data_IF_927406493396
#
_entry.id   IF_927406493396
#
_cell.length_a   1.000
_cell.length_b   1.000
_cell.length_c   1.000
_cell.angle_alpha   90.00
_cell.angle_beta   90.00
_cell.angle_gamma   90.00
#
_symmetry.space_group_name_H-M   'P 1'
#
loop_
_entity.id
_entity.type
_entity.pdbx_description
1 polymer ?
#
# COMPACT_ATOMS: atom_id res chain seq x y z
N UNK A 1 15.09 6.74 -28.57
CA UNK A 1 15.95 5.37 -28.59
C UNK A 1 14.88 4.12 -28.72
N UNK A 2 15.26 3.36 -29.83
CA UNK A 2 14.32 2.50 -30.11
C UNK A 2 14.53 1.31 -28.96
N UNK A 3 13.20 0.63 -29.14
CA UNK A 3 13.28 -0.66 -27.95
C UNK A 3 13.94 -1.63 -27.58
N UNK A 4 15.37 -2.11 -28.55
CA UNK A 4 15.95 -2.56 -28.29
C UNK A 4 17.14 -1.78 -27.46
N UNK A 5 17.61 -0.42 -27.96
CA UNK A 5 18.25 0.59 -27.07
C UNK A 5 17.98 0.30 -25.77
N UNK A 6 17.08 0.59 -25.30
CA UNK A 6 16.47 0.63 -24.13
C UNK A 6 16.67 -0.71 -23.36
N UNK A 7 16.09 -1.73 -24.12
CA UNK A 7 16.13 -3.13 -23.72
C UNK A 7 17.79 -3.61 -23.29
N UNK A 8 19.12 -2.45 -24.38
CA UNK A 8 20.24 -2.86 -24.12
C UNK A 8 20.50 -2.47 -22.69
N UNK A 9 20.04 -1.09 -22.36
CA UNK A 9 20.54 -0.24 -21.36
C UNK A 9 20.23 -1.20 -20.38
N UNK A 10 18.47 -1.32 -20.24
CA UNK A 10 18.03 -1.67 -18.75
C UNK A 10 18.98 -3.03 -18.50
N UNK A 11 19.67 -4.20 -19.25
CA UNK A 11 19.96 -5.02 -19.16
C UNK A 11 21.55 -4.59 -18.72
N UNK A 12 22.11 -3.85 -18.80
CA UNK A 12 23.33 -3.41 -18.75
C UNK A 12 23.47 -2.78 -17.29
N UNK A 13 22.73 -1.96 -17.00
CA UNK A 13 22.58 -1.02 -15.82
C UNK A 13 22.07 -2.43 -14.87
N UNK A 14 21.34 -3.06 -14.99
CA UNK A 14 21.02 -4.02 -14.12
C UNK A 14 21.69 -5.07 -13.91
N UNK A 15 23.08 -5.26 -14.98
CA UNK A 15 23.82 -6.26 -14.61
C UNK A 15 24.83 -5.35 -13.77
N UNK A 16 25.56 -4.04 -13.95
CA UNK A 16 26.17 -3.19 -12.97
C UNK A 16 26.12 -3.29 -11.47
N UNK A 17 24.14 -3.24 -11.15
CA UNK A 17 23.77 -2.86 -10.48
C UNK A 17 24.11 -4.39 -9.42
N UNK A 18 23.44 -5.88 -10.21
CA UNK A 18 23.77 -6.78 -9.83
C UNK A 18 25.43 -7.44 -8.96
N UNK A 19 26.11 -6.99 -9.94
CA UNK A 19 27.69 -7.03 -9.11
C UNK A 19 27.83 -6.19 -8.22
N UNK A 20 27.35 -4.82 -7.99
CA UNK A 20 27.72 -3.81 -6.92
C UNK A 20 26.82 -5.02 -5.83
N UNK A 21 25.91 -4.92 -5.90
CA UNK A 21 24.96 -5.91 -4.73
C UNK A 21 25.78 -7.39 -4.33
N UNK A 22 25.96 -8.34 -5.19
CA UNK A 22 26.80 -9.51 -4.92
C UNK A 22 28.24 -9.16 -4.10
N UNK A 23 28.76 -7.75 -4.53
CA UNK A 23 30.32 -7.94 -4.02
C UNK A 23 29.53 -7.08 -2.76
N UNK A 24 28.75 -6.41 -2.51
CA UNK A 24 28.63 -5.96 -1.06
C UNK A 24 27.96 -6.93 0.19
N UNK A 25 26.90 -8.16 -0.57
CA UNK A 25 26.82 -9.24 0.16
C UNK A 25 28.02 -9.80 0.54
N UNK A 26 29.04 -10.29 -0.39
CA UNK A 26 29.85 -10.81 -0.30
C UNK A 26 31.06 -10.22 1.19
N UNK A 27 30.95 -8.21 1.02
CA UNK A 27 31.60 -8.16 2.02
C UNK A 27 31.02 -8.40 3.39
N UNK A 28 30.08 -8.60 3.42
CA UNK A 28 28.93 -8.83 5.08
C UNK A 28 30.00 -10.12 5.27
N UNK A 29 30.41 -10.96 4.62
CA UNK A 29 30.45 -12.28 5.13
C UNK A 29 31.66 -12.53 5.74
N UNK A 30 32.88 -11.60 5.35
CA UNK A 30 33.93 -11.71 6.13
C UNK A 30 34.32 -11.33 7.09
N UNK A 31 34.76 -11.24 8.27
CA UNK A 31 35.20 -11.72 9.58
C UNK A 31 35.86 -10.74 9.51
N UNK A 32 34.79 -9.14 10.59
CA UNK A 32 36.32 -8.19 10.81
C UNK A 32 37.29 -7.97 11.38
N UNK A 33 37.75 -9.12 12.00
CA UNK A 33 38.80 -9.37 13.02
C UNK A 33 40.00 -10.15 12.46
N UNK A 34 39.53 -10.74 10.92
CA UNK A 34 40.62 -11.55 10.34
C UNK A 34 40.87 -11.51 8.94
N UNK A 35 40.21 -10.78 8.68
CA UNK A 35 39.59 -10.32 7.02
C UNK A 35 39.63 -9.00 6.45
N UNK A 36 40.39 -7.99 7.19
CA UNK A 36 40.06 -6.52 7.13
C UNK A 36 40.58 -6.27 5.94
N UNK A 37 41.97 -6.55 5.04
CA UNK A 37 42.02 -6.67 3.72
C UNK A 37 41.15 -6.63 2.30
N UNK A 38 40.21 -7.89 3.04
CA UNK A 38 39.24 -8.27 1.91
C UNK A 38 38.16 -7.63 1.86
N UNK A 39 37.70 -6.79 2.86
CA UNK A 39 36.91 -5.49 3.76
C UNK A 39 36.82 -4.63 2.85
N UNK A 40 38.19 -4.06 2.73
CA UNK A 40 38.72 -2.99 1.91
C UNK A 40 38.81 -2.75 0.59
N UNK A 41 39.08 -3.98 0.11
CA UNK A 41 39.07 -4.60 -1.19
C UNK A 41 37.84 -4.64 -1.58
N UNK A 42 36.94 -5.26 -1.06
CA UNK A 42 35.62 -5.02 -1.30
C UNK A 42 34.86 -3.88 -1.13
N UNK A 43 35.18 -3.19 -0.48
CA UNK A 43 34.75 -1.70 -0.01
C UNK A 43 34.86 -0.81 -1.31
N UNK A 44 36.19 -0.70 -1.68
CA UNK A 44 36.76 -0.25 -3.21
C UNK A 44 35.91 -0.65 -4.07
N UNK A 45 36.02 -1.89 -4.38
CA UNK A 45 35.46 -2.25 -5.84
C UNK A 45 33.73 -2.02 -5.33
N UNK A 46 33.38 -1.71 -4.47
CA UNK A 46 31.85 -1.02 -4.46
C UNK A 46 31.48 -0.04 -4.48
N UNK A 47 32.84 0.93 -4.07
CA UNK A 47 33.01 2.72 -5.00
C UNK A 47 33.16 2.44 -6.14
N UNK A 48 33.92 2.03 -6.83
CA UNK A 48 34.19 1.91 -8.33
C UNK A 48 32.75 1.64 -9.15
N UNK A 49 32.18 0.70 -8.52
CA UNK A 49 31.06 0.18 -9.03
C UNK A 49 29.74 0.96 -9.02
N UNK A 50 29.54 1.87 -7.96
CA UNK A 50 29.35 2.78 -7.41
C UNK A 50 28.96 3.84 -8.84
N UNK A 51 30.13 4.55 -9.22
CA UNK A 51 31.40 5.74 -9.72
C UNK A 51 30.99 5.08 -11.57
N UNK A 52 30.87 3.95 -11.53
CA UNK A 52 30.54 3.46 -12.70
C UNK A 52 29.01 3.73 -12.99
N UNK A 53 28.18 2.98 -12.64
CA UNK A 53 26.77 3.12 -12.58
C UNK A 53 26.41 4.50 -12.26
N UNK A 54 26.64 5.77 -11.91
CA UNK A 54 26.39 7.08 -11.68
C UNK A 54 27.08 7.74 -13.41
N UNK A 55 28.01 7.38 -13.57
CA UNK A 55 28.55 7.58 -14.82
C UNK A 55 27.52 6.95 -16.24
N UNK A 56 27.44 5.56 -16.28
CA UNK A 56 26.56 4.91 -17.28
C UNK A 56 25.25 6.01 -17.22
N UNK A 57 24.33 6.51 -16.33
CA UNK A 57 23.40 6.85 -16.12
C UNK A 57 23.25 8.23 -16.61
N UNK A 58 24.26 9.12 -16.29
CA UNK A 58 24.58 10.24 -16.93
C UNK A 58 24.97 10.50 -18.21
N UNK A 59 25.57 9.37 -18.62
CA UNK A 59 26.17 9.57 -20.29
C UNK A 59 24.23 9.22 -21.23
N UNK A 60 23.59 7.90 -20.50
CA UNK A 60 22.81 7.72 -20.78
C UNK A 60 21.47 8.87 -20.66
N UNK A 61 21.17 8.99 -19.80
CA UNK A 61 20.50 10.72 -19.95
C UNK A 61 20.95 11.55 -20.46
N UNK A 62 22.48 11.88 -20.80
CA UNK A 62 22.99 12.98 -21.67
C UNK A 62 22.17 12.93 -23.64
N UNK A 63 22.60 11.24 -23.60
CA UNK A 63 21.84 10.72 -24.98
C UNK A 63 20.74 11.21 -25.25
N UNK A 64 19.77 10.56 -24.19
CA UNK A 64 17.99 10.88 -24.44
C UNK A 64 18.07 12.35 -24.52
N UNK A 65 18.70 13.32 -23.73
CA UNK A 65 17.90 14.59 -23.98
C UNK A 65 19.21 15.17 -25.32
N UNK A 66 20.18 14.76 -26.00
CA UNK A 66 20.66 15.12 -27.54
C UNK A 66 19.82 14.74 -28.02
N UNK A 67 19.17 13.23 -28.45
CA UNK A 67 18.20 13.00 -29.36
C UNK A 67 16.73 13.58 -29.17
N UNK A 68 16.24 14.01 -28.01
CA UNK A 68 15.55 14.69 -27.83
C UNK A 68 15.29 15.91 -28.28
N UNK A 69 16.63 16.68 -28.18
CA UNK A 69 16.43 17.73 -29.02
C UNK A 69 16.77 17.97 -30.48
N UNK A 70 17.20 16.43 -30.84
CA UNK A 70 17.81 16.56 -32.14
C UNK A 70 15.79 16.66 -33.16
N UNK A 71 15.44 15.49 -32.06
CA UNK A 71 13.88 15.13 -33.01
C UNK A 71 13.23 16.50 -32.83
N UNK A 72 13.27 17.29 -31.75
CA UNK A 72 12.34 18.51 -31.76
C UNK A 72 12.99 19.59 -33.00
N UNK A 73 14.23 19.78 -33.95
CA UNK A 73 13.94 20.37 -34.32
C UNK A 73 14.12 19.60 -35.69
N UNK A 74 13.83 18.50 -36.19
CA UNK A 74 13.64 17.68 -37.10
C UNK A 74 12.26 18.12 -37.56
N UNK A 75 12.01 18.90 -38.34
CA UNK A 75 10.71 19.37 -39.18
C UNK A 75 10.03 18.34 -40.09
N UNK A 76 10.89 17.31 -40.65
CA UNK A 76 10.83 16.46 -41.65
C UNK A 76 9.80 15.31 -40.14
N UNK A 77 10.39 14.77 -39.32
CA UNK A 77 10.13 14.02 -38.47
C UNK A 77 8.96 14.67 -37.40
N UNK A 78 8.57 16.20 -37.10
CA UNK A 78 7.67 16.62 -36.94
C UNK A 78 5.96 16.88 -37.79
N UNK A 79 6.45 17.36 -38.56
CA UNK A 79 5.28 16.82 -40.27
C UNK A 79 4.46 15.63 -40.28
N UNK A 80 6.14 14.43 -40.19
CA UNK A 80 5.44 13.12 -40.18
C UNK A 80 4.49 12.67 -39.11
N UNK A 81 5.01 12.85 -38.02
CA UNK A 81 4.14 13.27 -36.99
C UNK A 81 2.63 13.23 -37.29
N UNK A 82 3.04 14.65 -37.51
CA UNK A 82 1.63 15.91 -37.45
C UNK A 82 0.95 15.14 -38.20
N UNK A 83 1.23 14.26 -39.30
CA UNK A 83 0.42 13.90 -40.20
C UNK A 83 -0.13 12.17 -39.97
N UNK A 84 0.18 11.68 -38.43
CA UNK A 84 -0.23 10.38 -38.45
C UNK A 84 -1.16 10.40 -37.19
N UNK A 85 -0.80 11.98 -36.38
CA UNK A 85 -1.49 12.23 -35.78
C UNK A 85 -3.35 12.47 -35.91
N UNK A 86 -2.86 13.46 -36.86
CA UNK A 86 -4.47 13.83 -37.89
C UNK A 86 -5.14 12.62 -38.64
N UNK A 87 -4.65 11.54 -38.89
CA UNK A 87 -5.18 10.37 -39.78
C UNK A 87 -5.65 9.85 -38.65
N UNK A 88 -4.86 9.54 -37.13
CA UNK A 88 -5.19 9.50 -36.06
C UNK A 88 -6.32 9.66 -35.41
N UNK A 89 -6.54 10.44 -35.45
CA UNK A 89 -7.30 11.91 -35.20
C UNK A 89 -8.92 11.83 -35.44
N UNK A 90 -8.86 11.73 -37.04
CA UNK A 90 -9.97 11.60 -38.16
C UNK A 90 -10.17 10.32 -37.77
N UNK A 91 -9.18 9.36 -37.90
CA UNK A 91 -10.04 7.77 -37.31
C UNK A 91 -10.90 7.58 -36.46
N UNK A 92 -10.16 8.05 -35.60
CA UNK A 92 -10.93 7.85 -34.23
C UNK A 92 -12.26 8.69 -33.83
N UNK A 93 -12.41 10.10 -34.31
CA UNK A 93 -13.34 10.62 -34.78
C UNK A 93 -14.29 9.91 -35.55
N UNK A 94 -14.19 9.31 -36.19
CA UNK A 94 -15.16 8.35 -37.53
C UNK A 94 -15.58 7.40 -36.53
N UNK A 95 -14.65 6.44 -35.83
CA UNK A 95 -15.37 5.44 -35.17
C UNK A 95 -15.96 6.50 -33.84
N UNK A 96 -15.87 7.01 -33.44
CA UNK A 96 -16.45 7.65 -32.22
C UNK A 96 -18.17 8.04 -32.71
N UNK A 97 -18.15 8.62 -33.76
CA UNK A 97 -18.81 9.61 -34.25
C UNK A 97 -19.58 7.90 -35.08
N UNK A 98 -19.17 6.89 -35.08
CA UNK A 98 -20.32 5.53 -35.38
C UNK A 98 -20.85 5.08 -34.22
N UNK A 99 -20.06 5.43 -33.39
CA UNK A 99 -20.66 4.90 -32.09
C UNK A 99 -21.45 5.49 -30.82
N UNK A 100 -21.51 6.36 -31.08
CA UNK A 100 -22.01 7.53 -30.05
C UNK A 100 -23.58 8.21 -30.66
N UNK A 101 -24.15 7.16 -29.59
CA UNK A 101 -25.52 7.43 -29.42
C UNK A 101 -25.82 8.65 -28.80
N UNK A 102 -27.01 9.48 -29.08
CA UNK A 102 -27.54 11.13 -27.94
C UNK A 102 -27.25 10.52 -26.49
N UNK A 103 -27.38 9.34 -25.51
CA UNK A 103 -27.20 9.04 -24.85
C UNK A 103 -25.68 8.87 -24.26
N UNK A 104 -24.93 8.61 -25.37
CA UNK A 104 -23.20 8.08 -25.08
C UNK A 104 -22.95 9.75 -25.29
N UNK A 105 -23.55 10.32 -25.81
CA UNK A 105 -23.09 12.11 -25.59
C UNK A 105 -22.90 12.63 -24.39
N UNK A 106 -24.59 12.50 -24.37
CA UNK A 106 -25.20 13.11 -23.00
C UNK A 106 -24.37 12.85 -21.84
N UNK A 107 -24.12 11.05 -21.81
CA UNK A 107 -23.14 10.37 -20.42
C UNK A 107 -21.69 11.07 -20.25
N UNK A 108 -20.56 11.12 -21.89
CA UNK A 108 -19.39 11.82 -22.08
C UNK A 108 -19.77 13.27 -21.88
N UNK A 109 -20.74 14.00 -21.56
CA UNK A 109 -21.02 15.56 -21.39
C UNK A 109 -21.09 15.42 -19.72
N UNK A 110 -21.80 14.62 -19.17
CA UNK A 110 -21.64 14.51 -17.67
C UNK A 110 -20.53 14.27 -17.19
N UNK A 111 -19.79 12.97 -17.73
CA UNK A 111 -18.04 12.87 -17.42
C UNK A 111 -17.17 14.00 -17.55
N UNK A 112 -17.03 14.86 -18.17
CA UNK A 112 -16.82 15.35 -18.74
C UNK A 112 -16.75 16.69 -17.58
N UNK A 113 -18.01 17.14 -17.14
CA UNK A 113 -18.31 17.90 -16.21
C UNK A 113 -17.65 17.07 -14.41
N UNK A 114 -17.84 16.41 -14.32
CA UNK A 114 -17.47 15.37 -12.87
C UNK A 114 -15.96 15.67 -13.09
N UNK A 115 -15.69 14.68 -14.09
CA UNK A 115 -13.79 15.15 -14.34
C UNK A 115 -13.14 16.51 -14.00
N UNK A 116 -13.84 17.54 -14.42
CA UNK A 116 -13.74 19.01 -14.10
C UNK A 116 -13.89 19.54 -12.97
N UNK A 117 -14.87 19.30 -12.42
CA UNK A 117 -15.36 19.38 -10.82
C UNK A 117 -14.69 18.51 -10.10
N UNK A 118 -14.02 17.44 -10.00
CA UNK A 118 -12.72 16.59 -9.21
C UNK A 118 -11.40 17.11 -9.32
N UNK A 119 -11.28 17.61 -10.69
CA UNK A 119 -9.67 18.06 -10.82
C UNK A 119 -10.40 20.10 -10.87
N UNK A 120 -11.26 20.32 -10.70
CA UNK A 120 -11.73 21.76 -10.23
C UNK A 120 -11.19 22.46 -8.70
N UNK A 121 -10.90 21.22 -7.97
CA UNK A 121 -10.50 21.00 -6.55
C UNK A 121 -8.98 22.08 -6.24
N UNK A 122 -8.70 21.69 -7.53
CA UNK A 122 -7.20 22.16 -7.61
C UNK A 122 -7.24 23.73 -7.90
N UNK A 123 -5.87 24.36 -7.87
CA UNK A 123 -6.00 25.90 -8.75
C UNK A 123 -4.99 25.66 -9.75
N UNK A 124 -5.80 26.69 -10.39
CA UNK A 124 -5.54 26.53 -12.20
C UNK A 124 -3.78 25.42 -12.28
N UNK A 125 -2.69 26.33 -11.47
CA UNK A 125 -1.47 25.83 -11.94
C UNK A 125 -1.35 24.48 -11.89
N UNK A 126 -1.86 23.93 -10.58
CA UNK A 126 -2.11 22.71 -10.05
C UNK A 126 -2.98 21.74 -10.92
N UNK A 127 -3.74 21.84 -11.89
CA UNK A 127 -5.08 21.31 -12.89
C UNK A 127 -3.81 20.92 -14.28
N UNK A 128 -3.23 22.19 -14.34
CA UNK A 128 -2.22 22.07 -16.09
C UNK A 128 -1.29 21.18 -15.40
N UNK A 129 -0.51 21.46 -14.28
CA UNK A 129 0.38 20.26 -13.70
C UNK A 129 0.09 18.52 -14.33
N UNK A 130 -1.16 18.55 -13.78
CA UNK A 130 -2.01 17.16 -13.33
C UNK A 130 -2.40 16.72 -15.20
N UNK A 131 -3.04 17.99 -15.72
CA UNK A 131 -3.24 17.14 -17.24
C UNK A 131 -2.03 17.11 -18.00
N UNK A 132 -0.73 17.84 -17.76
CA UNK A 132 0.55 17.66 -18.54
C UNK A 132 0.85 16.25 -18.17
N UNK A 133 1.05 15.90 -16.38
CA UNK A 133 1.15 14.34 -16.33
C UNK A 133 0.64 12.87 -16.89
N UNK A 134 -0.77 13.51 -17.19
CA UNK A 134 -1.46 12.33 -17.55
C UNK A 134 -1.00 12.24 -18.92
N UNK A 135 -1.22 13.54 -20.13
CA UNK A 135 -0.74 13.81 -21.29
C UNK A 135 0.78 12.82 -21.77
N UNK A 136 1.62 13.41 -20.41
CA UNK A 136 2.90 12.96 -20.62
C UNK A 136 3.00 11.12 -20.31
N UNK A 137 1.88 10.53 -19.33
CA UNK A 137 1.93 9.41 -19.14
C UNK A 137 1.30 8.54 -20.58
N UNK A 138 0.38 9.50 -21.22
CA UNK A 138 -0.38 8.95 -22.35
C UNK A 138 0.78 8.32 -23.53
N UNK A 139 1.13 9.43 -23.64
CA UNK A 139 2.56 9.95 -24.94
C UNK A 139 3.96 8.86 -24.66
N UNK A 140 3.94 8.66 -23.27
CA UNK A 140 4.96 7.26 -22.87
C UNK A 140 4.27 5.84 -23.31
N UNK A 141 3.60 6.05 -22.76
CA UNK A 141 2.21 4.79 -23.43
C UNK A 141 2.41 4.08 -24.93
N UNK A 142 2.11 5.11 -25.35
CA UNK A 142 1.91 5.11 -27.28
C UNK A 142 3.22 4.65 -27.44
N UNK A 143 4.24 5.57 -26.59
CA UNK A 143 5.64 5.05 -27.32
C UNK A 143 5.86 3.72 -27.36
N UNK A 144 5.67 2.93 -26.06
CA UNK A 144 5.87 1.61 -25.36
C UNK A 144 5.00 0.75 -26.34
N UNK A 145 3.93 0.80 -27.02
CA UNK A 145 3.03 0.14 -27.36
C UNK A 145 1.74 -0.51 -27.06
N UNK A 146 1.67 0.39 -25.87
CA UNK A 146 0.60 -0.03 -24.72
C UNK A 146 -0.67 -0.27 -25.37
N UNK A 147 -1.42 -0.98 -25.22
CA UNK A 147 -2.56 -1.14 -25.90
C UNK A 147 -3.64 -0.39 -24.86
N UNK A 148 -3.94 1.05 -25.42
CA UNK A 148 -5.01 1.75 -24.42
C UNK A 148 -6.29 0.88 -24.50
N UNK A 149 -6.78 0.66 -25.51
CA UNK A 149 -7.81 -0.47 -26.13
C UNK A 149 -8.28 -0.95 -24.47
N UNK A 150 -7.31 -2.03 -24.17
CA UNK A 150 -7.15 -2.67 -23.38
C UNK A 150 -7.26 -2.21 -21.65
N UNK A 151 -8.10 -2.45 -21.28
CA UNK A 151 -8.64 -1.47 -20.13
C UNK A 151 -7.34 -2.14 -18.86
N UNK A 152 -6.65 -3.07 -18.62
CA UNK A 152 -5.66 -3.54 -17.54
C UNK A 152 -4.45 -2.56 -18.02
N UNK A 153 -3.93 -2.78 -19.29
CA UNK A 153 -3.46 -1.47 -19.88
C UNK A 153 -3.28 -0.43 -19.46
N UNK A 154 -4.86 0.27 -20.07
CA UNK A 154 -5.14 1.42 -19.62
C UNK A 154 -5.00 1.99 -18.55
N UNK A 155 -5.37 0.92 -17.29
CA UNK A 155 -5.89 1.08 -16.43
C UNK A 155 -3.81 1.80 -15.42
N UNK A 156 -3.07 0.74 -15.64
CA UNK A 156 -1.78 0.62 -15.16
C UNK A 156 -0.81 2.03 -15.79
N UNK A 157 -0.92 2.35 -17.12
CA UNK A 157 -0.92 3.89 -17.05
C UNK A 157 -1.71 5.16 -16.58
N UNK A 158 -2.92 4.80 -16.22
CA UNK A 158 -3.82 5.61 -15.10
C UNK A 158 -3.45 5.90 -13.82
N UNK A 159 -2.47 4.63 -13.11
CA UNK A 159 -2.70 4.37 -12.16
C UNK A 159 -1.09 4.74 -11.51
N UNK A 160 -0.14 5.29 -12.75
CA UNK A 160 1.26 6.52 -13.10
C UNK A 160 0.89 7.82 -12.83
N UNK A 161 -0.66 8.39 -12.95
CA UNK A 161 -0.95 9.76 -12.87
C UNK A 161 -1.36 9.52 -10.99
N UNK A 162 -1.45 11.01 -10.08
CA UNK A 162 -1.79 11.35 -8.81
C UNK A 162 -3.63 10.65 -8.62
N UNK A 163 -4.60 10.77 -9.60
CA UNK A 163 -5.73 10.24 -9.41
C UNK A 163 -6.42 9.67 -10.61
N UNK A 164 -7.05 8.83 -10.69
CA UNK A 164 -7.65 8.24 -11.68
C UNK A 164 -9.62 8.43 -11.26
N UNK A 165 -10.69 8.75 -12.03
CA UNK A 165 -11.98 8.58 -11.88
C UNK A 165 -12.82 7.05 -12.68
N UNK A 166 -13.05 6.61 -11.67
CA UNK A 166 -14.03 5.19 -11.92
C UNK A 166 -15.26 5.19 -11.99
N UNK A 167 -16.22 5.03 -13.22
CA UNK A 167 -17.38 5.46 -12.69
C UNK A 167 -17.95 3.96 -12.15
N UNK A 168 -18.83 3.41 -10.78
CA UNK A 168 -19.23 2.68 -10.73
C UNK A 168 -20.63 1.91 -10.83
N UNK A 169 -21.62 2.87 -11.03
CA UNK A 169 -22.82 2.88 -11.45
C UNK A 169 -23.79 4.04 -11.75
N UNK A 170 -24.93 3.81 -12.73
CA UNK A 170 -25.41 4.67 -12.89
C UNK A 170 -26.91 4.64 -12.66
N UNK A 171 -27.10 5.60 -11.52
CA UNK A 171 -29.12 6.23 -11.66
C UNK A 171 -29.55 7.20 -12.25
N UNK A 172 -30.66 6.78 -12.72
CA UNK A 172 -31.48 7.95 -13.86
C UNK A 172 -31.15 9.34 -13.41
N UNK A 173 -30.70 9.92 -12.14
CA UNK A 173 -30.57 11.15 -12.24
C UNK A 173 -29.38 11.42 -11.70
N UNK A 174 -28.56 10.96 -11.57
CA UNK A 174 -27.17 11.44 -11.31
C UNK A 174 -25.87 9.95 -11.72
N UNK A 175 -24.91 10.76 -11.99
CA UNK A 175 -23.67 9.50 -12.28
C UNK A 175 -22.88 9.67 -11.32
N UNK A 176 -23.12 8.23 -10.87
CA UNK A 176 -21.66 8.22 -9.30
C UNK A 176 -20.58 7.74 -9.81
N UNK A 177 -19.37 8.86 -9.38
CA UNK A 177 -17.85 8.72 -9.93
C UNK A 177 -17.34 8.14 -8.80
N UNK A 178 -16.08 7.53 -8.56
CA UNK A 178 -15.24 7.34 -7.50
C UNK A 178 -14.33 7.69 -8.14
N UNK A 179 -12.98 8.70 -7.37
CA UNK A 179 -12.13 9.48 -7.68
C UNK A 179 -10.87 7.93 -6.70
N UNK A 180 -10.16 7.74 -7.97
CA UNK A 180 -9.34 6.70 -7.49
C UNK A 180 -7.37 7.65 -6.98
N UNK A 181 -7.53 8.04 -5.73
CA UNK A 181 -5.76 8.57 -5.95
C UNK A 181 -4.81 7.87 -5.32
N UNK A 182 -3.74 7.52 -6.52
CA UNK A 182 -2.66 6.84 -5.87
C UNK A 182 -1.55 7.25 -4.71
N UNK A 183 -1.81 6.92 -3.93
CA UNK A 183 -1.34 7.59 -2.64
C UNK A 183 0.14 7.46 -2.97
N UNK A 184 0.79 6.90 -3.41
CA UNK A 184 2.03 6.54 -3.66
C UNK A 184 2.89 7.39 -4.48
N UNK A 185 2.09 8.03 -5.37
CA UNK A 185 2.87 8.71 -5.82
C UNK A 185 2.12 10.81 -5.78
N UNK A 186 1.32 10.66 -4.57
CA UNK A 186 1.39 12.23 -3.95
C UNK A 186 2.62 12.46 -3.36
N UNK A 187 2.71 13.35 -3.58
CA UNK A 187 4.59 14.05 -3.08
C UNK A 187 4.95 14.96 -2.59
N UNK A 188 3.08 16.58 -2.62
CA UNK A 188 3.69 17.44 -2.17
C UNK A 188 2.60 17.07 -0.66
N UNK A 189 3.03 17.71 0.58
CA UNK A 189 2.84 17.79 2.13
C UNK A 189 1.49 18.61 1.69
N UNK A 190 0.81 19.50 1.33
CA UNK A 190 -0.43 20.25 0.80
C UNK A 190 -1.29 19.13 0.38
N UNK A 191 -1.24 18.52 -0.64
CA UNK A 191 -1.94 17.03 -1.24
C UNK A 191 -2.08 16.29 0.43
N UNK A 192 -1.20 16.03 0.72
CA UNK A 192 -1.80 15.14 2.20
C UNK A 192 -2.18 15.76 3.35
N UNK A 193 -2.01 16.60 3.55
CA UNK A 193 -3.27 17.77 4.54
C UNK A 193 -4.08 17.50 4.28
N UNK A 194 -4.70 17.57 2.68
CA UNK A 194 -6.35 16.89 2.87
C UNK A 194 -6.54 16.09 2.91
N UNK A 195 -5.67 14.96 3.17
CA UNK A 195 -6.10 13.52 2.73
C UNK A 195 -6.22 12.88 4.59
N UNK A 196 -5.03 13.24 5.28
CA UNK A 196 -4.89 13.26 6.68
C UNK A 196 -6.40 13.79 7.28
N UNK A 197 -6.47 13.03 8.59
CA UNK A 197 -7.50 13.16 9.31
C UNK A 197 -8.77 13.47 8.50
N UNK A 198 -9.02 13.65 7.41
CA UNK A 198 -10.30 13.65 6.87
C UNK A 198 -10.79 12.85 6.49
N UNK A 199 -9.79 12.25 5.26
CA UNK A 199 -10.11 10.85 4.60
C UNK A 199 -9.45 9.13 5.03
N UNK A 200 -8.50 9.91 5.56
CA UNK A 200 -7.59 8.80 6.25
C UNK A 200 -7.26 9.26 7.52
N UNK A 201 -7.25 8.69 8.88
CA UNK A 201 -6.92 8.86 9.99
C UNK A 201 -5.89 7.61 10.62
N UNK A 202 -5.20 8.02 11.70
CA UNK A 202 -4.36 7.04 12.18
C UNK A 202 -4.23 6.74 13.58
N UNK A 203 -4.63 5.86 14.21
CA UNK A 203 -4.64 5.23 15.46
C UNK A 203 -3.47 4.56 15.70
N UNK A 204 -2.16 5.46 16.43
CA UNK A 204 -0.49 4.82 16.69
C UNK A 204 -0.81 3.88 17.75
N UNK A 205 0.51 3.01 17.91
CA UNK A 205 0.70 1.77 19.13
C UNK A 205 0.74 2.38 20.01
N UNK A 206 1.30 3.56 20.47
CA UNK A 206 1.46 4.05 21.91
C UNK A 206 0.55 5.26 21.91
N UNK A 207 -0.36 5.00 23.30
CA UNK A 207 -1.33 6.16 23.11
C UNK A 207 -0.14 7.24 24.61
N UNK A 208 0.83 7.28 24.65
CA UNK A 208 1.36 7.46 25.65
C UNK A 208 2.59 9.08 24.62
N UNK A 209 2.83 8.72 23.56
CA UNK A 209 3.81 9.39 22.38
C UNK A 209 2.52 10.28 21.68
N UNK A 210 1.83 9.95 21.75
CA UNK A 210 0.20 10.27 20.61
C UNK A 210 -0.54 11.30 21.12
N UNK A 211 -0.22 11.60 22.65
CA UNK A 211 -0.86 12.71 22.93
C UNK A 211 -0.12 13.73 23.90
N UNK A 212 -0.56 15.05 23.25
CA UNK A 212 0.52 16.27 23.41
C UNK A 212 0.27 16.18 25.73
N UNK A 213 1.11 15.75 26.33
CA UNK A 213 1.38 15.96 27.86
C UNK A 213 0.84 17.10 28.43
N UNK A 214 0.88 18.35 27.64
CA UNK A 214 0.96 19.66 28.25
C UNK A 214 -0.38 20.36 27.86
N UNK A 215 -1.08 19.77 27.12
CA UNK A 215 -2.43 20.15 26.42
C UNK A 215 -3.21 19.04 27.10
N UNK A 216 -4.58 19.89 27.46
CA UNK A 216 -5.75 19.15 28.61
C UNK A 216 -6.41 18.57 26.88
N UNK A 217 -7.01 17.20 27.37
CA UNK A 217 -7.80 16.13 26.66
C UNK A 217 -8.37 16.76 25.44
N UNK A 218 -9.57 17.29 25.98
CA UNK A 218 -10.63 18.23 25.04
C UNK A 218 -10.07 18.89 24.15
N UNK A 219 -9.03 19.61 24.87
CA UNK A 219 -8.45 21.01 24.07
C UNK A 219 -7.69 20.18 22.09
N UNK A 220 -6.81 19.05 22.27
CA UNK A 220 -6.33 18.14 22.00
C UNK A 220 -7.67 17.73 20.85
N UNK A 221 -8.56 17.39 21.05
CA UNK A 221 -9.79 16.97 20.14
C UNK A 221 -10.37 18.37 19.48
N UNK A 222 -10.94 19.40 20.53
CA UNK A 222 -10.97 20.35 19.45
C UNK A 222 -10.23 20.58 18.44
N UNK A 223 -8.98 21.12 19.11
CA UNK A 223 -8.01 21.52 17.71
C UNK A 223 -8.25 20.98 16.19
N UNK A 224 -8.31 19.66 16.61
CA UNK A 224 -8.19 19.10 15.11
C UNK A 224 -9.87 18.97 14.87
N UNK A 225 -11.01 18.98 15.27
CA UNK A 225 -12.28 19.82 14.85
C UNK A 225 -12.46 20.69 13.88
N UNK A 226 -11.76 21.95 14.50
CA UNK A 226 -11.24 23.45 14.06
C UNK A 226 -10.86 23.68 13.08
N UNK A 227 -9.61 22.84 12.89
CA UNK A 227 -8.57 22.51 11.89
C UNK A 227 -9.01 21.72 10.30
N UNK A 228 -10.01 21.17 10.58
CA UNK A 228 -11.06 19.90 8.91
C UNK A 228 -11.63 20.42 9.20
N UNK A 229 -12.72 21.55 10.25
CA UNK A 229 -14.58 21.55 9.90
C UNK A 229 -14.59 23.22 10.21
N UNK A 230 -15.33 23.54 9.50
CA UNK A 230 -15.60 25.03 9.84
C UNK A 230 -16.95 24.61 10.50
N UNK A 231 -16.68 25.03 11.81
CA UNK A 231 -17.21 25.27 13.18
C UNK A 231 -16.65 26.36 14.25
N UNK A 232 -17.15 26.68 15.02
CA UNK A 232 -16.85 27.83 16.29
C UNK A 232 -16.13 27.02 17.23
N UNK A 233 -16.11 27.21 17.99
CA UNK A 233 -15.16 26.71 19.18
C UNK A 233 -16.09 25.70 20.46
N UNK A 234 -17.51 26.35 20.22
CA UNK A 234 -18.18 25.98 20.91
C UNK A 234 -19.19 24.69 20.61
N UNK A 235 -19.27 24.99 19.34
CA UNK A 235 -19.49 23.64 18.02
C UNK A 235 -18.50 22.39 18.62
N UNK A 236 -17.36 22.79 18.23
CA UNK A 236 -16.21 21.85 18.22
C UNK A 236 -16.38 21.53 19.75
N UNK A 237 -16.38 21.74 20.75
CA UNK A 237 -16.61 21.64 22.18
C UNK A 237 -17.36 20.51 22.42
N UNK A 238 -18.62 20.81 22.00
CA UNK A 238 -19.75 19.86 22.02
C UNK A 238 -19.50 18.10 20.75
N UNK A 239 -19.05 18.83 20.01
CA UNK A 239 -18.66 17.48 19.09
C UNK A 239 -17.43 16.30 20.28
N UNK A 240 -16.48 17.23 20.58
CA UNK A 240 -15.34 16.32 21.28
C UNK A 240 -15.80 16.03 22.89
N UNK A 241 -16.91 16.36 22.92
CA UNK A 241 -18.01 15.65 24.39
C UNK A 241 -18.76 14.67 24.04
N UNK A 242 -19.05 14.59 22.59
CA UNK A 242 -20.06 13.83 22.45
C UNK A 242 -19.16 12.49 22.11
N UNK A 243 -17.82 13.06 20.92
CA UNK A 243 -16.94 11.55 20.83
C UNK A 243 -16.49 10.88 22.47
N UNK A 244 -16.14 11.83 23.24
CA UNK A 244 -15.54 11.30 24.36
C UNK A 244 -16.39 10.55 25.01
N UNK A 245 -18.07 10.56 24.82
CA UNK A 245 -19.23 10.12 25.61
C UNK A 245 -19.17 8.11 24.64
N UNK A 246 -18.85 8.78 23.19
CA UNK A 246 -19.30 7.42 21.98
C UNK A 246 -17.78 6.06 22.28
N UNK A 247 -16.51 6.78 23.07
CA UNK A 247 -15.59 5.97 23.01
C UNK A 247 -15.68 5.18 24.59
N UNK A 248 -16.62 5.60 25.36
CA UNK A 248 -16.96 5.55 26.49
C UNK A 248 -15.97 5.72 27.45
N UNK A 249 -15.72 7.05 27.71
CA UNK A 249 -15.43 7.91 28.50
C UNK A 249 -15.94 8.32 29.63
N UNK A 250 -15.49 7.67 31.32
CA UNK A 250 -16.96 8.61 32.13
C UNK A 250 -16.90 9.51 32.21
N UNK A 251 -18.01 10.56 32.24
CA UNK A 251 -18.03 11.96 32.98
C UNK A 251 -17.08 12.91 31.93
N UNK A 252 -17.82 12.62 30.68
CA UNK A 252 -16.39 13.54 29.51
C UNK A 252 -16.39 14.98 30.15
N UNK A 253 -17.43 15.52 30.63
CA UNK A 253 -17.93 17.14 30.58
C UNK A 253 -16.72 17.05 32.09
N UNK A 254 -16.58 16.44 33.04
CA UNK A 254 -15.27 16.86 34.09
C UNK A 254 -14.00 16.59 34.13
N UNK A 255 -14.27 15.88 32.52
CA UNK A 255 -13.04 15.37 32.21
C UNK A 255 -11.93 15.86 31.22
N UNK A 256 -13.24 16.84 30.67
CA UNK A 256 -12.95 17.79 29.33
C UNK A 256 -11.39 18.67 29.66
N UNK A 257 -11.24 19.01 30.64
CA UNK A 257 -10.24 19.94 30.76
C UNK A 257 -8.93 19.16 31.53
N UNK A 258 -9.13 17.78 31.53
CA UNK A 258 -7.65 17.02 32.06
C UNK A 258 -6.87 17.18 31.47
N UNK A 259 -5.67 16.54 31.81
CA UNK A 259 -4.51 16.27 31.13
C UNK A 259 -4.46 14.84 31.10
N UNK A 260 -3.71 14.32 30.34
CA UNK A 260 -2.78 12.92 29.86
C UNK A 260 -2.97 11.54 31.00
N UNK A 261 -2.27 12.48 31.73
CA UNK A 261 -1.42 11.63 32.79
C UNK A 261 -2.58 11.66 33.72
N UNK A 262 -3.65 12.17 33.59
CA UNK A 262 -4.89 11.88 34.38
C UNK A 262 -5.50 10.84 34.14
N UNK A 263 -5.52 10.52 33.01
CA UNK A 263 -6.24 9.22 32.12
C UNK A 263 -5.50 7.87 32.60
N UNK A 264 -6.36 6.58 32.78
CA UNK A 264 -5.83 5.05 32.50
C UNK A 264 -4.83 5.08 31.05
N UNK A 265 -4.13 4.03 30.94
CA UNK A 265 -3.74 3.69 29.82
C UNK A 265 -4.83 3.22 28.58
N UNK A 266 -5.94 2.54 29.11
CA UNK A 266 -7.49 2.65 28.18
C UNK A 266 -7.50 3.37 27.79
N UNK A 267 -8.11 4.31 29.14
CA UNK A 267 -9.10 5.97 28.71
C UNK A 267 -7.95 6.30 27.62
N UNK A 268 -6.89 6.56 27.65
CA UNK A 268 -5.80 7.40 26.62
C UNK A 268 -6.08 6.59 25.28
N UNK A 269 -5.93 5.12 24.85
CA UNK A 269 -6.20 4.87 24.16
C UNK A 269 -7.64 5.09 23.32
N UNK A 270 -8.63 5.30 24.02
CA UNK A 270 -9.65 5.21 23.56
C UNK A 270 -9.82 7.02 23.63
N UNK A 271 -9.36 8.35 23.86
CA UNK A 271 -9.24 9.40 23.51
C UNK A 271 -8.73 9.63 22.08
N UNK A 272 -7.19 8.35 22.36
CA UNK A 272 -6.86 8.69 20.68
C UNK A 272 -7.87 8.12 19.54
N UNK A 273 -8.34 7.25 19.69
CA UNK A 273 -9.08 6.72 18.82
C UNK A 273 -10.31 7.88 18.46
N UNK A 274 -11.18 8.56 19.19
CA UNK A 274 -11.96 9.72 19.77
C UNK A 274 -10.75 10.89 18.70
N UNK A 275 -10.36 11.28 18.93
CA UNK A 275 -9.14 12.30 17.88
C UNK A 275 -8.71 12.31 16.50
N UNK A 276 -8.61 10.49 16.43
CA UNK A 276 -8.18 10.03 14.94
C UNK A 276 -10.03 10.03 14.62
N UNK A 277 -11.32 9.86 15.19
CA UNK A 277 -12.30 9.76 14.51
C UNK A 277 -12.80 11.09 14.46
N UNK A 278 -12.41 12.47 15.18
CA UNK A 278 -13.21 13.60 14.93
C UNK A 278 -13.70 14.46 13.66
N UNK A 279 -12.87 13.68 12.28
CA UNK A 279 -13.29 14.50 11.67
C UNK A 279 -13.75 13.22 10.46
N UNK A 280 -14.46 12.24 10.91
CA UNK A 280 -15.47 11.25 10.26
C UNK A 280 -14.76 10.62 9.16
N UNK A 281 -13.16 10.22 9.62
CA UNK A 281 -12.18 9.79 8.04
C UNK A 281 -13.33 8.34 7.62
N UNK A 282 -13.14 8.14 6.37
CA UNK A 282 -13.69 6.92 5.76
C UNK A 282 -12.56 5.72 5.64
N UNK A 283 -11.16 5.90 6.04
CA UNK A 283 -10.86 5.03 5.95
C UNK A 283 -9.76 5.28 7.60
N UNK A 284 -9.96 4.24 8.55
CA UNK A 284 -9.17 4.20 10.23
C UNK A 284 -7.73 3.13 10.01
N UNK A 285 -7.02 3.65 10.19
CA UNK A 285 -5.76 3.05 9.93
C UNK A 285 -5.15 2.73 11.69
N UNK A 286 -5.33 1.59 12.25
CA UNK A 286 -4.46 1.15 13.56
C UNK A 286 -3.78 0.62 13.61
N UNK A 287 -2.78 1.24 14.24
CA UNK A 287 -1.29 0.53 14.05
C UNK A 287 -1.05 -0.23 15.30
N UNK A 288 -1.28 -1.80 15.57
CA UNK A 288 -1.02 -2.15 17.03
C UNK A 288 -1.74 -1.80 17.96
N UNK A 289 -2.89 -1.16 17.77
CA UNK A 289 -4.17 -0.17 18.45
C UNK A 289 -4.17 -0.88 20.41
N UNK A 290 -3.73 -2.35 20.31
CA UNK A 290 -3.95 -3.03 21.66
C UNK A 290 -2.54 -3.54 22.46
N UNK A 291 -1.36 -3.48 21.68
CA UNK A 291 -0.32 -3.81 22.11
C UNK A 291 0.30 -3.82 23.51
N UNK A 292 0.06 -2.51 24.14
CA UNK A 292 0.03 -1.65 25.41
C UNK A 292 -1.35 -2.10 26.39
N UNK A 293 -1.97 -2.38 25.87
CA UNK A 293 -3.08 -3.35 27.37
C UNK A 293 -3.14 -4.03 27.60
N UNK A 294 -3.97 -4.66 28.16
CA UNK A 294 -3.91 -5.96 29.61
C UNK A 294 -5.47 -6.02 28.44
N UNK A 295 -5.32 -8.12 27.99
CA UNK A 295 -6.40 -8.55 27.85
C UNK A 295 -7.62 -8.10 28.10
N UNK A 296 -8.08 -7.81 28.75
CA UNK A 296 -9.75 -7.46 29.36
C UNK A 296 -9.84 -5.88 28.47
N UNK A 297 -9.21 -4.68 28.81
CA UNK A 297 -8.91 -3.49 27.81
C UNK A 297 -9.01 -3.93 26.46
N UNK A 298 -7.82 -4.81 25.85
CA UNK A 298 -7.98 -5.10 24.56
C UNK A 298 -9.05 -5.60 23.91
N UNK A 299 -10.16 -6.67 24.86
CA UNK A 299 -11.33 -7.25 24.45
C UNK A 299 -12.35 -5.60 23.77
N UNK A 300 -12.20 -4.82 25.14
CA UNK A 300 -13.09 -3.65 24.87
C UNK A 300 -12.81 -2.55 24.03
N UNK A 301 -11.23 -2.91 23.72
CA UNK A 301 -11.05 -1.70 22.72
C UNK A 301 -11.84 -2.22 21.02
N UNK A 302 -11.76 -3.66 21.23
CA UNK A 302 -11.94 -4.32 19.55
C UNK A 302 -13.08 -4.28 19.44
N UNK A 303 -14.14 -4.62 20.47
CA UNK A 303 -15.60 -4.15 20.24
C UNK A 303 -15.85 -2.50 20.27
N UNK A 304 -15.35 -2.05 20.84
CA UNK A 304 -15.46 -0.44 20.60
C UNK A 304 -15.17 0.02 19.11
N UNK A 305 -14.12 -0.54 18.87
CA UNK A 305 -13.69 -0.53 17.69
C UNK A 305 -14.62 -1.04 16.04
N UNK A 306 -15.68 -2.28 16.92
CA UNK A 306 -16.18 -2.80 15.66
C UNK A 306 -17.67 -2.41 15.87
N UNK A 307 -18.09 -1.58 17.17
CA UNK A 307 -19.57 -0.99 17.36
C UNK A 307 -19.49 0.32 16.50
N UNK A 308 -18.38 1.30 16.53
CA UNK A 308 -18.01 2.64 15.99
C UNK A 308 -17.73 2.59 14.41
N UNK A 309 -16.97 1.49 14.12
CA UNK A 309 -17.02 0.97 12.78
C UNK A 309 -18.61 0.57 12.04
N UNK A 310 -19.53 0.20 12.80
CA UNK A 310 -20.90 -0.28 12.27
C UNK A 310 -21.62 1.56 12.47
N UNK A 311 -21.44 1.97 13.08
CA UNK A 311 -22.03 3.20 13.86
C UNK A 311 -21.72 4.70 12.64
N UNK A 312 -20.43 4.40 12.40
CA UNK A 312 -19.59 5.49 11.56
C UNK A 312 -19.49 4.91 9.92
N UNK A 313 -19.55 3.39 9.65
CA UNK A 313 -19.85 2.76 8.29
C UNK A 313 -18.16 3.10 7.37
N UNK A 314 -16.87 3.12 8.49
CA UNK A 314 -15.84 3.00 7.47
C UNK A 314 -15.21 1.99 7.92
N UNK A 315 -13.76 2.36 6.89
CA UNK A 315 -12.78 0.94 6.54
C UNK A 315 -11.91 0.92 7.59
N UNK A 316 -11.70 -0.22 8.30
CA UNK A 316 -10.49 -0.37 8.91
C UNK A 316 -9.44 -1.40 8.37
N UNK A 317 -8.47 -0.26 8.62
CA UNK A 317 -6.98 -1.20 8.26
C UNK A 317 -6.17 -1.40 9.69
N UNK A 318 -6.51 -2.53 9.77
CA UNK A 318 -5.50 -3.03 11.58
C UNK A 318 -4.68 -3.89 11.17
N UNK A 319 -3.75 -3.46 12.18
CA UNK A 319 -1.99 -4.11 11.65
C UNK A 319 -2.01 -4.71 13.09
N UNK A 320 -1.58 -5.81 13.16
CA UNK A 320 -1.11 -6.48 14.47
C UNK A 320 -0.46 -7.79 14.09
N UNK A 321 -0.11 -8.47 14.75
CA UNK A 321 1.14 -9.75 15.16
C UNK A 321 -0.25 -10.37 15.92
N UNK A 322 -0.94 -10.13 16.07
CA UNK A 322 -2.02 -11.30 17.31
C UNK A 322 -2.78 -11.89 16.30
N UNK A 323 -2.64 -13.25 16.09
CA UNK A 323 -3.71 -13.85 14.77
C UNK A 323 -5.14 -14.17 15.43
N UNK A 324 -5.60 -14.05 16.90
CA UNK A 324 -5.97 -14.43 17.56
C UNK A 324 -6.86 -12.74 17.28
N UNK A 325 -6.65 -11.63 17.49
CA UNK A 325 -7.16 -10.56 16.80
C UNK A 325 -7.19 -10.72 15.57
N UNK A 326 -6.94 -11.11 14.91
CA UNK A 326 -7.45 -10.79 13.44
C UNK A 326 -8.35 -11.53 13.08
N UNK A 327 -8.35 -13.05 13.53
CA UNK A 327 -9.28 -14.22 13.48
C UNK A 327 -10.98 -12.92 13.74
N UNK A 328 -11.03 -12.25 14.77
CA UNK A 328 -11.69 -12.24 15.63
C UNK A 328 -12.61 -10.62 14.91
N UNK A 329 -11.62 -9.92 14.45
CA UNK A 329 -12.15 -8.45 13.94
C UNK A 329 -11.97 -8.46 12.30
N UNK A 330 -11.29 -9.08 11.68
CA UNK A 330 -10.79 -8.80 9.98
C UNK A 330 -11.92 -9.76 9.70
N UNK A 331 -12.63 -8.84 8.42
CA UNK A 331 -13.34 -9.50 6.86
C UNK A 331 -12.06 -10.39 6.07
N UNK A 332 -11.11 -9.53 5.52
CA UNK A 332 -10.05 -10.04 5.04
C UNK A 332 -8.69 -9.79 5.19
N UNK A 333 -7.84 -10.67 5.46
CA UNK A 333 -6.30 -10.63 6.16
C UNK A 333 -4.98 -10.52 4.41
N UNK A 334 -3.97 -9.86 4.83
CA UNK A 334 -3.30 -9.49 4.03
C UNK A 334 -1.75 -9.76 5.38
N UNK A 335 -1.14 -11.43 4.95
CA UNK A 335 0.17 -11.56 5.15
C UNK A 335 1.22 -10.65 5.06
N UNK A 336 1.93 -10.05 5.39
CA UNK A 336 3.05 -9.06 5.25
C UNK A 336 4.13 -9.56 5.45
N UNK A 337 5.72 -10.19 4.85
CA UNK A 337 6.49 -10.25 5.15
C UNK A 337 7.91 -9.61 4.77
N UNK A 338 8.59 -8.87 4.91
CA UNK A 338 9.82 -8.16 4.78
C UNK A 338 9.60 -7.16 3.40
N UNK A 339 8.45 -6.67 4.06
CA UNK A 339 7.31 -5.40 3.09
C UNK A 339 6.80 -5.83 1.95
N UNK A 340 6.49 -7.01 1.67
CA UNK A 340 5.80 -7.33 0.88
C UNK A 340 4.54 -8.03 1.24
N UNK A 341 3.58 -7.87 0.57
CA UNK A 341 2.22 -8.83 0.70
C UNK A 341 2.44 -10.51 0.21
N UNK A 342 2.42 -11.71 1.15
CA UNK A 342 2.67 -12.72 0.45
C UNK A 342 1.37 -13.63 0.42
N UNK A 343 0.15 -13.31 0.83
CA UNK A 343 -0.49 -13.89 1.17
C UNK A 343 -1.91 -13.00 1.26
N UNK A 344 -2.74 -12.89 0.69
CA UNK A 344 -4.13 -12.48 0.89
C UNK A 344 -5.36 -12.68 0.37
N UNK A 345 -6.25 -12.56 1.29
CA UNK A 345 -7.84 -13.45 0.71
C UNK A 345 -8.77 -13.61 2.08
N UNK A 346 -9.66 -13.82 2.19
CA UNK A 346 -10.74 -13.70 3.79
C UNK A 346 -10.15 -14.05 4.92
N UNK A 347 -10.60 -13.88 5.74
CA UNK A 347 -10.41 -14.85 7.10
C UNK A 347 -10.69 -16.15 7.07
N UNK A 348 -11.59 -16.88 6.37
CA UNK A 348 -11.97 -18.21 6.24
C UNK A 348 -10.82 -18.83 5.34
N UNK A 349 -10.26 -18.08 4.29
CA UNK A 349 -9.35 -18.37 3.73
C UNK A 349 -7.84 -18.66 4.13
N UNK A 350 -7.30 -17.84 4.50
CA UNK A 350 -6.04 -17.64 5.03
C UNK A 350 -5.90 -18.53 6.43
N UNK A 351 -7.05 -18.84 6.98
CA UNK A 351 -6.67 -19.21 8.48
C UNK A 351 -7.12 -21.19 8.40
N UNK A 352 -7.72 -21.25 7.11
CA UNK A 352 -8.01 -22.53 6.89
C UNK A 352 -7.56 -23.38 5.78
N UNK A 353 -7.19 -22.77 4.71
CA UNK A 353 -6.57 -23.15 3.91
C UNK A 353 -5.24 -22.62 3.25
N UNK A 354 -4.26 -21.40 3.98
CA UNK A 354 -3.07 -21.47 3.77
C UNK A 354 -2.27 -21.73 2.86
N UNK A 355 -1.90 -21.27 2.00
CA UNK A 355 -1.14 -21.30 1.02
C UNK A 355 0.24 -20.79 0.69
N UNK A 356 0.62 -20.18 1.52
CA UNK A 356 2.43 -19.02 1.71
C UNK A 356 2.84 -20.17 2.68
N UNK A 357 4.26 -20.49 2.55
CA UNK A 357 5.72 -21.01 3.81
C UNK A 357 5.40 -20.57 4.42
N UNK A 358 5.69 -19.11 4.88
CA UNK A 358 5.64 -18.38 6.06
C UNK A 358 4.17 -17.91 6.54
N UNK A 359 2.84 -18.30 6.10
CA UNK A 359 1.85 -18.31 6.91
C UNK A 359 1.05 -19.32 7.53
N UNK A 360 2.09 -20.61 6.95
CA UNK A 360 1.86 -21.80 7.83
C UNK A 360 2.93 -22.27 8.73
N UNK A 361 3.93 -21.69 8.74
CA UNK A 361 4.76 -21.08 10.09
C UNK A 361 4.24 -20.24 11.06
N UNK A 362 3.30 -19.13 10.83
CA UNK A 362 2.66 -18.64 11.99
C UNK A 362 1.62 -19.14 12.03
N UNK A 363 0.45 -19.81 11.57
CA UNK A 363 -0.80 -20.58 11.47
C UNK A 363 -0.09 -21.84 13.24
N UNK A 364 1.26 -22.29 12.72
CA UNK A 364 1.86 -23.75 13.45
C UNK A 364 2.62 -22.94 14.51
N UNK A 365 3.11 -21.23 14.90
CA UNK A 365 3.46 -21.17 16.08
C UNK A 365 2.03 -20.83 17.51
N UNK A 366 1.11 -20.95 17.01
CA UNK A 366 0.16 -20.64 17.94
C UNK A 366 -0.32 -21.78 18.56
N UNK A 367 0.36 -21.04 20.34
CA UNK A 367 -0.17 -22.43 20.87
C UNK A 367 -1.47 -22.88 21.26
N UNK A 368 -2.38 -22.46 20.91
CA UNK A 368 -3.67 -22.92 20.71
C UNK A 368 -4.14 -24.02 19.74
N UNK A 369 -3.10 -24.36 18.86
CA UNK A 369 -3.27 -25.28 17.70
C UNK A 369 -2.04 -26.49 18.32
N UNK A 370 -1.36 -25.76 19.13
CA UNK A 370 -0.34 -27.40 19.17
C UNK A 370 -0.87 -28.30 20.46
N UNK A 371 -0.37 -29.50 20.10
CA UNK A 371 -0.86 -30.40 20.92
C UNK A 371 0.12 -30.65 22.04
N UNK A 372 -0.54 -30.87 23.53
CA UNK A 372 -0.04 -30.93 24.54
C UNK A 372 1.84 -32.00 24.67
N UNK A 373 2.83 -31.41 24.86
CA UNK A 373 3.88 -32.21 25.25
C UNK A 373 4.30 -31.81 23.52
N UNK A 374 4.04 -31.17 22.40
CA UNK A 374 4.50 -30.65 21.42
C UNK A 374 5.38 -29.57 21.46
N UNK A 375 6.57 -29.51 20.60
CA UNK A 375 7.42 -28.23 20.67
C UNK A 375 6.73 -27.69 19.44
N UNK A 376 6.34 -26.15 19.73
CA UNK A 376 5.92 -25.10 18.94
C UNK A 376 7.02 -24.85 17.57
N UNK A 377 6.04 -24.60 16.55
CA UNK A 377 6.71 -24.49 15.55
C UNK A 377 7.81 -23.25 15.47
N UNK A 378 9.34 -23.34 15.61
CA UNK A 378 9.97 -21.75 15.20
C UNK A 378 10.61 -21.84 13.73
N UNK A 379 10.35 -20.73 13.43
CA UNK A 379 10.76 -20.39 12.17
C UNK A 379 12.57 -19.81 12.16
N UNK A 380 13.12 -20.65 11.75
CA UNK A 380 14.96 -20.78 12.06
C UNK A 380 15.25 -19.47 11.05
N UNK A 381 16.60 -18.84 11.24
CA UNK A 381 17.24 -17.87 10.83
C UNK A 381 16.37 -16.25 11.30
N UNK A 382 17.17 -15.60 10.62
CA UNK A 382 16.36 -14.06 10.50
C UNK A 382 16.00 -13.76 9.83
N UNK A 383 15.38 -12.76 9.55
CA UNK A 383 14.64 -11.76 8.66
C UNK A 383 15.47 -11.53 7.63
N UNK A 384 14.72 -11.18 6.29
CA UNK A 384 16.13 -10.44 5.72
C UNK A 384 16.51 -8.90 5.73
N UNK A 385 17.43 -8.20 5.65
CA UNK A 385 17.93 -6.73 5.74
C UNK A 385 17.15 -6.44 4.83
N UNK A 386 16.33 -5.64 4.91
CA UNK A 386 15.76 -4.44 3.64
C UNK A 386 16.48 -3.24 3.24
N UNK A 387 17.51 -3.11 4.00
CA UNK A 387 18.84 -2.28 3.31
C UNK A 387 19.04 -2.54 1.94
N UNK A 388 19.16 -3.96 2.02
CA UNK A 388 19.98 -4.86 0.82
C UNK A 388 19.02 -5.50 -0.59
N UNK A 389 18.75 -5.49 -1.55
CA UNK A 389 17.94 -5.31 -2.86
C UNK A 389 17.91 -6.96 -2.57
N UNK A 390 16.65 -7.73 -2.52
CA UNK A 390 16.37 -8.72 -2.65
C UNK A 390 15.93 -9.19 -3.48
N UNK A 391 17.03 -10.84 -3.91
CA UNK A 391 16.76 -11.36 -5.12
C UNK A 391 16.20 -12.36 -4.95
N UNK A 392 15.34 -12.97 -6.02
CA UNK A 392 14.20 -14.07 -5.20
C UNK A 392 12.97 -13.91 -4.18
N UNK A 393 12.58 -14.91 -3.77
CA UNK A 393 11.88 -14.94 -2.36
C UNK A 393 12.37 -14.22 -1.26
N UNK A 394 11.80 -13.38 -1.06
CA UNK A 394 12.02 -12.78 0.76
C UNK A 394 12.54 -14.10 1.82
N UNK A 395 11.45 -14.40 1.68
CA UNK A 395 11.68 -15.93 2.40
C UNK A 395 11.93 -17.62 2.15
N UNK A 396 12.73 -17.37 1.02
CA UNK A 396 14.02 -18.66 0.38
C UNK A 396 14.49 -19.16 1.47
N UNK A 397 15.33 -18.34 2.42
CA UNK A 397 16.36 -18.18 3.15
C UNK A 397 15.93 -19.06 4.36
N UNK A 398 14.48 -19.04 4.63
CA UNK A 398 14.00 -19.54 6.00
C UNK A 398 12.79 -20.41 5.47
N UNK A 399 12.48 -20.90 4.09
CA UNK A 399 11.30 -21.60 3.76
C UNK A 399 12.01 -22.88 3.47
N UNK A 400 11.44 -23.66 4.73
CA UNK A 400 12.13 -25.21 4.23
C UNK A 400 11.65 -26.28 3.16
N UNK A 401 10.75 -25.24 2.38
CA UNK A 401 10.42 -26.13 1.23
C UNK A 401 10.82 -25.12 -0.36
N UNK A 402 12.15 -24.55 0.26
CA UNK A 402 12.46 -23.78 -0.82
C UNK A 402 13.07 -24.47 -2.18
N UNK A 403 12.63 -23.85 -3.04
CA UNK A 403 12.90 -24.30 -4.38
C UNK A 403 14.59 -23.26 -4.85
N UNK A 404 15.06 -23.98 -5.76
CA UNK A 404 16.41 -23.21 -6.43
C UNK A 404 15.48 -21.90 -7.35
N UNK A 405 14.11 -22.39 -7.50
CA UNK A 405 13.62 -20.63 -8.59
C UNK A 405 13.37 -19.50 -7.83
N UNK A 406 13.20 -20.02 -6.05
CA UNK A 406 13.07 -19.09 -5.14
C UNK A 406 14.31 -18.19 -4.86
N UNK A 407 15.20 -18.90 -5.04
CA UNK A 407 16.66 -17.93 -5.05
C UNK A 407 16.67 -16.98 -6.01
N UNK A 408 16.42 -17.47 -7.00
CA UNK A 408 16.78 -16.36 -8.90
C UNK A 408 15.64 -15.57 -9.05
N UNK A 409 14.34 -15.77 -8.70
CA UNK A 409 13.32 -14.86 -9.64
C UNK A 409 12.20 -14.54 -8.37
N UNK A 410 11.26 -13.57 -7.95
CA UNK A 410 10.52 -13.12 -7.46
C UNK A 410 9.03 -13.89 -7.84
N UNK A 411 8.63 -14.83 -7.12
CA UNK A 411 7.24 -15.44 -7.15
C UNK A 411 6.22 -14.30 -7.46
N UNK A 412 5.31 -14.61 -8.25
CA UNK A 412 4.37 -13.81 -8.79
C UNK A 412 3.24 -13.87 -7.91
N UNK A 413 2.27 -13.45 -7.58
CA UNK A 413 0.81 -13.35 -7.05
C UNK A 413 0.12 -14.25 -7.68
N UNK A 414 -0.01 -15.65 -6.92
CA UNK A 414 -0.81 -16.81 -7.97
C UNK A 414 -2.06 -16.58 -7.40
N UNK A 415 -3.38 -16.52 -8.27
CA UNK A 415 -4.81 -16.73 -7.80
C UNK A 415 -5.23 -17.55 -7.48
N UNK A 416 -5.63 -18.02 -6.35
CA UNK A 416 -6.19 -19.83 -5.62
C UNK A 416 -7.23 -19.60 -6.08
N UNK A 417 -8.40 -18.73 -5.34
CA UNK A 417 -9.60 -18.30 -6.05
C UNK A 417 -9.87 -16.60 -6.52
N UNK A 418 -11.02 -16.18 -6.55
CA UNK A 418 -11.48 -14.85 -6.93
C UNK A 418 -11.21 -14.00 -5.52
N UNK A 419 -10.85 -14.39 -4.46
CA UNK A 419 -10.61 -13.56 -3.15
C UNK A 419 -9.28 -13.97 -2.74
N UNK A 420 -8.66 -15.27 -3.03
CA UNK A 420 -7.60 -15.39 -2.37
C UNK A 420 -6.20 -15.81 -3.19
N UNK A 421 -5.15 -15.07 -2.76
CA UNK A 421 -4.17 -14.88 -3.72
C UNK A 421 -2.66 -15.13 -3.14
N UNK A 422 -1.92 -15.72 -3.25
CA UNK A 422 -0.98 -16.21 -2.46
C UNK A 422 0.46 -16.13 -3.25
N UNK A 423 2.24 -15.89 -2.76
CA UNK A 423 2.99 -14.93 -3.51
C UNK A 423 4.07 -16.20 -3.42
N UNK A 424 4.30 -17.65 -3.92
CA UNK A 424 4.67 -18.28 -3.95
C UNK A 424 5.31 -19.42 -4.88
N UNK A 425 5.95 -19.87 -5.47
CA UNK A 425 6.40 -20.74 -6.09
C UNK A 425 5.67 -21.93 -6.16
N UNK A 426 4.85 -22.45 -5.15
CA UNK A 426 4.89 -23.48 -4.79
C UNK A 426 3.24 -24.04 -5.51
N UNK A 427 3.02 -22.88 -5.73
CA UNK A 427 1.44 -22.70 -6.73
C UNK A 427 1.50 -22.89 -8.51
N UNK A 428 3.32 -22.86 -8.57
CA UNK A 428 3.14 -22.88 -9.94
C UNK A 428 2.67 -24.46 -10.21
N UNK A 429 2.41 -24.63 -11.82
CA UNK A 429 1.60 -26.22 -12.18
C UNK A 429 2.79 -26.73 -12.02
N UNK A 430 4.06 -26.48 -12.52
CA UNK A 430 5.20 -27.48 -12.46
C UNK A 430 5.53 -27.94 -11.02
N UNK A 431 5.46 -26.64 -10.24
CA UNK A 431 5.98 -27.09 -8.77
C UNK A 431 5.60 -28.52 -8.05
N UNK A 432 7.01 -29.46 -7.23
CA UNK A 432 6.28 -30.44 -6.66
C UNK A 432 5.88 -30.61 -5.56
N UNK A 433 4.73 -31.25 -5.76
CA UNK A 433 3.81 -31.77 -4.66
C UNK A 433 4.09 -31.39 -3.30
N UNK A 434 4.21 -30.64 -2.45
CA UNK A 434 4.67 -30.59 -1.12
C UNK A 434 3.29 -30.61 -0.04
N UNK A 435 3.49 -31.83 1.24
CA UNK A 435 2.37 -31.52 2.22
C UNK A 435 2.88 -30.57 2.92
N UNK A 436 1.47 -30.05 3.49
CA UNK A 436 1.67 -28.80 4.84
C UNK A 436 2.31 -29.56 6.10
N UNK A 437 2.94 -29.05 6.33
CA UNK A 437 3.00 -29.15 7.97
C UNK A 437 2.18 -29.86 8.44
N UNK A 438 2.38 -30.62 9.69
CA UNK A 438 1.30 -31.66 10.52
C UNK A 438 0.68 -30.59 11.35
N UNK A 439 1.01 -29.96 11.84
CA UNK A 439 0.53 -28.29 12.62
C UNK A 439 -0.49 -27.77 12.04
N UNK A 440 -0.76 -27.77 10.89
CA UNK A 440 -1.78 -27.22 9.81
C UNK A 440 -2.39 -28.42 9.50
N UNK A 441 -2.23 -29.29 9.48
CA UNK A 441 -3.31 -30.86 8.77
C UNK A 441 -4.53 -30.56 9.74
N UNK A 442 -5.16 -30.34 8.93
CA UNK A 442 -7.05 -30.04 9.78
C UNK A 442 -7.33 -29.53 10.66
N UNK A 443 -6.61 -27.76 10.06
CA UNK A 443 -6.34 -26.83 10.75
C UNK A 443 -7.65 -25.96 10.93
N UNK A 444 -9.07 -26.31 9.96
CA UNK A 444 -10.23 -25.73 10.18
C UNK A 444 -10.54 -26.86 11.70
N UNK A 445 -10.91 -27.76 11.75
CA UNK A 445 -11.08 -28.41 12.99
C UNK A 445 -10.24 -27.99 14.24
N UNK A 446 -8.81 -28.06 14.14
CA UNK A 446 -7.65 -27.33 15.04
C UNK A 446 -8.80 -26.28 15.49
N UNK A 447 -8.98 -25.06 14.85
CA UNK A 447 -9.17 -24.04 14.53
C UNK A 447 -10.45 -23.81 15.22
N UNK A 448 -11.36 -23.85 14.79
CA UNK A 448 -13.19 -24.43 15.77
C UNK A 448 -13.10 -24.81 17.06
N UNK A 449 -12.24 -25.95 16.90
CA UNK A 449 -11.92 -26.44 18.64
C UNK A 449 -11.32 -25.39 19.57
N UNK A 450 -10.32 -24.29 18.72
CA UNK A 450 -9.66 -23.57 19.72
C UNK A 450 -10.01 -22.33 20.10
N UNK A 451 -10.92 -22.14 19.00
CA UNK A 451 -11.08 -20.49 18.95
C UNK A 451 -13.24 -20.86 19.27
N UNK A 452 -13.75 -21.64 19.62
CA UNK A 452 -15.04 -22.00 19.83
C UNK A 452 -15.85 -21.20 18.67
N UNK A 453 -15.65 -21.37 16.98
CA UNK A 453 -16.24 -20.36 16.03
C UNK A 453 -17.21 -21.67 15.29
#
# INVERSE_FOLDING_TARGET
>A
MSKEEAEAYEAELHALKRERTNTFNLKQTYDPSKEKDKIKEAGKKISELDTKIKAFEKEHEQKVKERANSLAHDTAYNQEFDKKMAGLKEKHAKEISAAITAETEARNEILAKEVYLSVGRFGFRKRMKQNNALLDALKEAMQLGVDLNDEEQRNAVFDKVTFRVKYLDENSERLHGTCILNLANIKDGRDWSQIRGTKIATVFQDPMTSLNPIITIGKQITSVIMKHQDCTENEARLRALDLMDKVGIPNPEARFDDYPFQYSGGMRQRIVIAIALSCQPKILICDEPTTALDVTIQAQILKLLKDLQKEFNYTIVFITHDLGVVANIADRVAVLYAGQIVEVGTVEEVFYDPRHPYTWALLSSLPQLAERNTTLYSITGTPPSLYNSIVGDAFAPRNPYCMKIDTLEEPPMFKVTDTHYAKTWLLHPDAPKVEKPEGIQNIHEKLVKAFNI
#
